data_IF_674005469137
#
_entry.id   IF_674005469137
#
_cell.length_a   1.000
_cell.length_b   1.000
_cell.length_c   1.000
_cell.angle_alpha   90.00
_cell.angle_beta   90.00
_cell.angle_gamma   90.00
#
_symmetry.space_group_name_H-M   'P 1'
#
loop_
_entity.id
_entity.type
_entity.pdbx_description
1 polymer ?
#
# COMPACT_ATOMS: atom_id res chain seq x y z
N UNK A 1 12.39 -6.43 18.82
CA UNK A 1 12.78 -6.09 16.96
C UNK A 1 11.66 -6.63 16.25
N UNK A 2 11.37 -6.60 15.06
CA UNK A 2 10.58 -6.73 13.88
C UNK A 2 10.64 -7.95 13.73
N UNK A 3 9.55 -8.99 13.84
CA UNK A 3 10.14 -10.25 12.74
C UNK A 3 10.19 -10.18 11.34
N UNK A 4 10.89 -11.05 10.73
CA UNK A 4 10.98 -11.08 9.07
C UNK A 4 9.49 -11.37 8.45
N UNK A 5 8.94 -12.06 8.89
CA UNK A 5 6.93 -12.35 8.81
C UNK A 5 6.23 -10.95 8.95
N UNK A 6 7.20 -9.99 9.75
CA UNK A 6 6.19 -8.78 10.33
C UNK A 6 6.57 -8.03 9.24
N UNK A 7 7.81 -7.72 8.34
CA UNK A 7 7.85 -6.80 7.48
C UNK A 7 9.40 -5.99 7.63
N UNK A 8 10.35 -7.09 8.37
CA UNK A 8 11.53 -6.85 9.00
C UNK A 8 12.18 -6.37 7.63
N UNK A 9 13.09 -5.52 7.36
CA UNK A 9 13.75 -4.56 8.30
C UNK A 9 12.81 -3.64 8.63
N UNK A 10 11.62 -3.07 7.41
CA UNK A 10 11.37 -1.97 7.29
C UNK A 10 9.98 -2.24 6.99
N UNK A 11 8.94 -1.40 7.93
CA UNK A 11 7.56 -1.39 7.19
C UNK A 11 6.62 -0.31 6.93
N UNK A 12 5.93 0.13 6.38
CA UNK A 12 4.83 1.81 6.70
C UNK A 12 3.93 0.90 7.76
N UNK A 13 3.77 2.08 8.35
CA UNK A 13 2.79 2.13 9.62
C UNK A 13 1.66 3.44 9.24
N UNK A 14 0.80 3.30 9.04
CA UNK A 14 -0.45 4.01 8.69
C UNK A 14 -1.79 3.98 9.36
N UNK A 15 -2.10 4.91 10.34
CA UNK A 15 -2.60 4.07 11.83
C UNK A 15 -3.90 4.26 11.61
N UNK A 16 -4.60 5.32 10.44
CA UNK A 16 -5.60 5.45 10.12
C UNK A 16 -6.33 5.31 8.45
N UNK A 17 -5.56 3.60 7.98
CA UNK A 17 -5.61 2.82 7.14
C UNK A 17 -6.11 1.41 7.00
N UNK A 18 -6.52 1.04 6.33
CA UNK A 18 -6.63 0.01 6.21
C UNK A 18 -5.55 -1.04 6.38
N UNK A 19 -5.09 -2.40 7.17
CA UNK A 19 -3.43 -2.75 7.06
C UNK A 19 -3.52 -3.42 5.94
N UNK A 20 -4.27 -3.54 4.89
CA UNK A 20 -3.40 -4.12 3.32
C UNK A 20 -2.55 -2.88 2.64
N UNK A 21 -2.53 -1.30 3.24
CA UNK A 21 -1.79 -0.42 2.94
C UNK A 21 -0.66 0.32 3.62
N UNK A 22 -0.41 -1.08 4.20
CA UNK A 22 0.87 -1.10 5.73
C UNK A 22 1.96 -1.50 4.86
N UNK A 23 2.32 -1.40 3.64
CA UNK A 23 3.38 -1.78 3.03
C UNK A 23 4.43 -2.79 4.01
N UNK A 24 5.15 -4.36 3.84
CA UNK A 24 5.95 -5.18 4.24
C UNK A 24 7.29 -4.82 3.44
N UNK A 25 8.55 -4.55 4.65
CA UNK A 25 9.92 -5.15 3.35
C UNK A 25 9.99 -3.47 2.52
N UNK A 26 9.94 -2.37 2.73
CA UNK A 26 9.91 -0.92 2.10
C UNK A 26 11.26 -1.21 1.41
N UNK A 27 11.17 -1.09 0.41
CA UNK A 27 12.59 -0.94 -0.48
C UNK A 27 12.98 0.66 -1.64
N UNK A 28 11.53 1.09 -1.16
CA UNK A 28 11.54 2.79 -1.82
C UNK A 28 10.12 3.45 -1.85
N UNK A 29 10.11 4.70 -1.73
CA UNK A 29 9.43 5.59 -1.91
C UNK A 29 9.33 6.86 -2.77
N UNK A 30 8.47 6.61 -4.04
CA UNK A 30 8.29 7.67 -5.09
C UNK A 30 7.19 8.79 -4.92
N UNK A 31 7.55 9.77 -5.06
CA UNK A 31 6.35 10.85 -5.05
C UNK A 31 6.01 11.28 -6.44
N UNK A 32 5.22 11.15 -6.69
CA UNK A 32 4.48 10.96 -8.50
C UNK A 32 3.04 11.99 -7.84
N UNK A 33 3.10 12.91 -9.33
CA UNK A 33 2.16 13.74 -9.58
C UNK A 33 0.69 13.32 -9.75
N UNK A 34 0.40 12.12 -10.38
CA UNK A 34 -0.63 11.75 -10.41
C UNK A 34 -0.23 9.87 -10.09
N UNK A 35 -1.14 8.90 -9.36
CA UNK A 35 -1.35 7.92 -8.79
C UNK A 35 -1.44 7.07 -10.07
N UNK A 36 -2.50 7.52 -10.82
CA UNK A 36 -2.61 7.02 -12.35
C UNK A 36 -1.58 6.64 -13.60
N UNK A 37 -0.56 7.01 -13.18
CA UNK A 37 0.39 7.30 -13.92
C UNK A 37 1.76 5.69 -13.54
N UNK A 38 1.07 4.98 -12.70
CA UNK A 38 1.46 3.96 -11.94
C UNK A 38 0.41 2.72 -11.63
N UNK A 39 1.32 1.62 -12.20
CA UNK A 39 0.34 0.27 -12.39
C UNK A 39 -0.86 0.40 -13.34
N UNK A 40 -2.43 -0.05 -12.93
CA UNK A 40 -3.51 0.21 -13.34
C UNK A 40 -4.22 1.45 -12.74
N UNK A 41 -3.46 2.54 -12.32
CA UNK A 41 -4.10 3.95 -12.11
C UNK A 41 -5.13 3.91 -10.90
N UNK A 42 -4.61 3.05 -9.98
CA UNK A 42 -5.76 2.72 -8.74
C UNK A 42 -4.67 2.68 -7.46
N UNK A 43 -3.88 3.31 -7.47
CA UNK A 43 -2.89 3.79 -6.32
C UNK A 43 -2.07 2.31 -5.82
N UNK A 44 -2.77 1.17 -5.69
CA UNK A 44 -2.13 0.30 -5.02
C UNK A 44 -2.24 -1.45 -5.54
N UNK A 45 -1.66 -1.98 -5.65
CA UNK A 45 -1.83 -3.32 -6.27
C UNK A 45 -2.98 -4.32 -5.97
N UNK A 46 -3.27 -3.97 -4.52
CA UNK A 46 -4.84 -4.84 -3.94
C UNK A 46 -5.57 -3.56 -4.80
N UNK A 47 -5.94 -2.78 -5.09
CA UNK A 47 -6.87 -1.24 -5.48
C UNK A 47 -6.70 -2.14 -6.99
N UNK A 48 -5.52 -2.38 -8.15
CA UNK A 48 -5.37 -2.47 -8.87
C UNK A 48 -5.92 -3.81 -9.97
N UNK A 49 -6.16 -4.88 -8.64
CA UNK A 49 -6.49 -6.39 -9.00
C UNK A 49 -7.70 -7.06 -8.48
N UNK A 50 -7.93 -6.17 -7.45
CA UNK A 50 -9.19 -6.72 -6.56
C UNK A 50 -10.09 -5.72 -5.97
N UNK A 51 -10.15 -4.62 -6.91
CA UNK A 51 -11.15 -3.50 -6.78
C UNK A 51 -11.55 -3.46 -4.94
N UNK A 52 -10.48 -3.55 -4.34
CA UNK A 52 -11.29 -3.37 -2.53
C UNK A 52 -11.34 -1.87 -2.64
N UNK A 53 -11.36 -0.65 -3.25
CA UNK A 53 -11.36 0.78 -2.57
C UNK A 53 -12.73 1.21 -2.86
N UNK A 54 -13.44 0.61 -3.86
CA UNK A 54 -14.59 0.98 -4.45
C UNK A 54 -15.54 1.26 -3.40
N UNK A 55 -15.68 -0.22 -2.51
CA UNK A 55 -16.59 -0.30 -1.99
C UNK A 55 -16.70 -0.46 -0.59
N UNK A 56 -15.89 0.08 0.25
CA UNK A 56 -15.79 0.44 1.35
C UNK A 56 -15.57 1.98 1.90
N UNK A 57 -15.51 2.93 0.98
CA UNK A 57 -15.99 4.18 1.24
C UNK A 57 -17.33 4.53 1.20
N UNK A 58 -18.21 4.03 0.93
CA UNK A 58 -19.51 3.60 1.64
C UNK A 58 -19.82 3.56 3.05
#
# INVERSE_FOLDING_TARGET
PLAVEHGAPLRLRLENQLGFKMVKWLRAIELVDDVAQIGDGHGGWKEDHVYFDSAAAI
#
